data_IF_221622208964
#
_entry.id   IF_221622208964
#
_cell.length_a   1.000
_cell.length_b   1.000
_cell.length_c   1.000
_cell.angle_alpha   90.00
_cell.angle_beta   90.00
_cell.angle_gamma   90.00
#
_symmetry.space_group_name_H-M   'P 1'
#
loop_
_entity.id
_entity.type
_entity.pdbx_description
1 polymer ?
#
# COMPACT_ATOMS: atom_id res chain seq x y z
N UNK A 1 -13.62 20.75 -45.55
CA UNK A 1 -12.78 21.76 -45.30
C UNK A 1 -13.12 22.03 -43.74
N UNK A 2 -11.88 21.20 -42.74
CA UNK A 2 -10.78 21.39 -43.10
C UNK A 2 -10.47 20.32 -42.31
N UNK A 3 -9.76 19.22 -43.68
CA UNK A 3 -8.89 18.05 -42.93
C UNK A 3 -7.07 18.57 -42.89
N UNK A 4 -7.04 19.87 -41.88
CA UNK A 4 -6.01 19.92 -41.33
C UNK A 4 -5.87 19.13 -39.95
N UNK A 5 -6.97 18.03 -40.06
CA UNK A 5 -6.85 17.27 -38.60
C UNK A 5 -5.29 16.69 -37.73
N UNK A 6 -5.04 17.35 -37.02
CA UNK A 6 -3.59 16.94 -35.90
C UNK A 6 -2.90 16.11 -36.21
N UNK A 7 -2.31 16.72 -36.85
CA UNK A 7 -0.68 16.12 -36.96
C UNK A 7 -0.22 16.61 -36.05
N UNK A 8 0.26 16.11 -34.83
CA UNK A 8 0.31 16.23 -33.23
C UNK A 8 1.05 14.94 -32.65
N UNK A 9 2.35 14.82 -33.23
CA UNK A 9 3.59 14.38 -32.78
C UNK A 9 4.14 15.40 -31.76
N UNK A 10 4.31 14.49 -30.62
CA UNK A 10 4.79 15.37 -29.36
C UNK A 10 6.48 15.91 -30.03
N UNK A 11 6.68 16.68 -29.52
CA UNK A 11 8.28 16.84 -30.06
C UNK A 11 8.82 17.17 -28.52
N UNK A 12 8.66 16.54 -27.43
CA UNK A 12 8.71 16.75 -26.13
C UNK A 12 9.99 16.05 -25.83
N UNK A 13 11.03 16.98 -24.73
CA UNK A 13 12.33 16.14 -24.53
C UNK A 13 12.43 16.04 -22.96
N UNK A 14 11.55 16.55 -22.20
CA UNK A 14 11.66 16.75 -21.41
C UNK A 14 9.74 16.02 -20.37
N UNK A 15 10.00 15.56 -19.93
CA UNK A 15 8.56 15.48 -18.74
C UNK A 15 8.08 16.82 -19.01
N UNK A 16 8.47 17.77 -18.53
CA UNK A 16 7.49 18.64 -18.58
C UNK A 16 7.21 19.15 -19.71
N UNK A 17 7.82 19.36 -20.42
CA UNK A 17 7.12 19.76 -21.78
C UNK A 17 6.10 18.67 -22.50
N UNK A 18 6.14 17.50 -22.21
CA UNK A 18 5.07 16.25 -22.86
C UNK A 18 4.16 16.83 -21.21
N UNK A 19 3.92 16.95 -20.44
CA UNK A 19 2.80 17.43 -20.05
C UNK A 19 2.28 18.65 -20.17
N UNK A 20 3.09 20.09 -20.45
CA UNK A 20 2.50 20.92 -21.10
C UNK A 20 2.05 20.70 -22.77
N UNK A 21 2.25 19.74 -23.29
CA UNK A 21 1.41 19.58 -24.65
C UNK A 21 0.11 18.44 -24.31
N UNK A 22 0.52 17.70 -23.44
CA UNK A 22 -0.73 17.21 -23.06
C UNK A 22 -2.06 18.35 -22.20
N UNK A 23 -1.62 19.54 -21.74
CA UNK A 23 -2.80 20.17 -21.37
C UNK A 23 -2.67 20.91 -22.55
N UNK A 24 -2.05 21.08 -23.05
CA UNK A 24 -2.81 21.91 -24.80
C UNK A 24 -3.91 21.16 -25.82
N UNK A 25 -3.44 19.13 -25.82
CA UNK A 25 -4.60 18.88 -26.23
C UNK A 25 -5.74 18.96 -25.36
N UNK A 26 -5.76 18.84 -24.38
CA UNK A 26 -6.91 18.95 -23.62
C UNK A 26 -7.63 20.56 -23.56
N UNK A 27 -6.89 21.24 -23.80
CA UNK A 27 -7.17 22.66 -24.03
C UNK A 27 -7.86 22.71 -25.47
N UNK A 28 -7.70 22.54 -26.81
CA UNK A 28 -7.90 22.41 -27.77
C UNK A 28 -8.85 21.43 -27.96
N UNK A 29 -9.15 20.32 -27.10
CA UNK A 29 -10.39 19.56 -27.30
C UNK A 29 -11.59 20.66 -26.29
N UNK A 30 -11.74 21.05 -26.09
CA UNK A 30 -12.98 21.84 -25.39
C UNK A 30 -13.74 21.48 -24.31
N UNK A 31 -13.22 20.14 -24.02
CA UNK A 31 -13.47 19.56 -22.82
C UNK A 31 -13.26 20.08 -21.62
N UNK A 32 -14.43 19.99 -20.56
CA UNK A 32 -13.75 19.79 -19.02
C UNK A 32 -13.42 18.62 -18.33
N UNK A 33 -12.47 18.65 -17.21
CA UNK A 33 -11.75 17.68 -16.72
C UNK A 33 -13.20 16.44 -16.90
N UNK A 34 -14.11 17.07 -16.16
CA UNK A 34 -15.39 15.65 -15.80
C UNK A 34 -15.96 15.10 -17.66
N UNK A 35 -16.19 15.86 -18.33
CA UNK A 35 -16.31 15.59 -20.04
C UNK A 35 -15.18 14.78 -20.52
N UNK A 36 -13.99 15.18 -20.43
CA UNK A 36 -12.96 13.74 -20.80
C UNK A 36 -12.93 12.43 -19.38
N UNK A 37 -13.29 12.95 -18.57
CA UNK A 37 -13.37 11.59 -17.79
C UNK A 37 -14.37 10.70 -18.13
N UNK A 38 -15.22 11.40 -18.35
CA UNK A 38 -16.76 10.61 -18.39
C UNK A 38 -16.61 9.98 -20.33
N UNK A 39 -15.75 10.61 -21.21
CA UNK A 39 -15.37 10.41 -22.69
C UNK A 39 -14.68 8.93 -22.62
N UNK A 40 -13.73 9.04 -21.66
CA UNK A 40 -12.94 8.29 -21.17
C UNK A 40 -13.51 6.77 -21.09
N UNK A 41 -14.06 6.81 -20.11
CA UNK A 41 -15.14 5.49 -19.62
C UNK A 41 -15.89 5.44 -20.57
N UNK A 42 -16.51 6.27 -21.34
CA UNK A 42 -17.37 5.38 -22.61
C UNK A 42 -16.82 4.67 -23.49
N UNK A 43 -15.10 5.04 -23.59
CA UNK A 43 -13.90 4.06 -24.67
C UNK A 43 -13.32 2.98 -23.74
N UNK A 44 -13.82 2.82 -22.76
CA UNK A 44 -13.19 1.44 -22.26
C UNK A 44 -11.46 1.88 -21.06
N UNK A 45 -11.50 3.28 -21.01
CA UNK A 45 -10.52 4.17 -20.06
C UNK A 45 -10.95 4.47 -19.11
N UNK A 46 -10.51 4.21 -17.65
CA UNK A 46 -10.53 4.83 -16.53
C UNK A 46 -9.39 6.15 -16.92
N UNK A 47 -10.28 7.04 -16.19
CA UNK A 47 -9.58 8.16 -16.11
C UNK A 47 -10.69 9.74 -15.29
N UNK A 48 -10.28 9.30 -13.74
CA UNK A 48 -11.15 10.39 -12.89
C UNK A 48 -10.88 11.54 -13.23
N UNK A 49 -11.78 12.59 -12.85
CA UNK A 49 -11.58 14.11 -12.99
C UNK A 49 -10.30 14.72 -12.10
N UNK A 50 -10.32 13.58 -11.07
CA UNK A 50 -9.06 14.46 -9.97
C UNK A 50 -7.81 14.17 -10.42
N UNK A 51 -7.47 12.85 -11.06
CA UNK A 51 -6.21 12.08 -11.53
C UNK A 51 -6.10 12.74 -12.37
N UNK A 52 -6.79 13.40 -13.34
CA UNK A 52 -6.34 13.98 -14.66
C UNK A 52 -6.11 15.31 -14.70
N UNK A 53 -6.59 15.87 -13.45
CA UNK A 53 -6.07 17.27 -12.66
C UNK A 53 -4.72 17.15 -12.09
N UNK A 54 -4.89 16.46 -11.38
CA UNK A 54 -3.45 16.16 -10.35
C UNK A 54 -2.05 15.70 -11.99
N UNK A 55 -2.34 14.94 -13.12
CA UNK A 55 -1.52 14.40 -14.00
C UNK A 55 -1.44 16.05 -14.51
N UNK A 56 -2.28 16.91 -15.39
CA UNK A 56 -1.99 17.78 -15.30
C UNK A 56 -1.28 19.03 -14.70
N UNK A 57 -1.22 18.78 -13.27
CA UNK A 57 -0.73 19.95 -12.53
C UNK A 57 0.75 19.76 -12.39
N UNK A 58 1.55 18.75 -12.25
CA UNK A 58 2.36 18.04 -12.19
C UNK A 58 3.38 18.45 -13.34
N UNK A 59 4.75 18.05 -13.22
CA UNK A 59 5.98 17.97 -13.75
C UNK A 59 6.50 16.70 -14.29
N UNK A 60 6.01 16.03 -14.23
CA UNK A 60 6.51 14.58 -13.65
C UNK A 60 5.94 13.46 -14.99
N UNK A 61 6.57 12.57 -15.54
CA UNK A 61 5.95 12.23 -16.52
C UNK A 61 4.83 11.15 -16.47
N UNK A 62 3.48 11.30 -16.96
CA UNK A 62 2.48 10.60 -16.93
C UNK A 62 2.63 9.16 -17.62
N UNK A 63 1.70 8.16 -16.58
CA UNK A 63 1.83 7.20 -16.86
C UNK A 63 1.12 6.50 -18.03
N UNK A 64 1.70 6.06 -19.10
CA UNK A 64 0.87 5.67 -20.31
C UNK A 64 -0.47 5.19 -20.61
N UNK A 65 -0.94 4.71 -19.40
CA UNK A 65 -2.74 4.24 -19.03
C UNK A 65 -3.06 5.83 -19.41
N UNK A 66 -2.98 6.51 -18.49
CA UNK A 66 -3.59 7.78 -18.76
C UNK A 66 -3.46 8.69 -20.19
N UNK A 67 -2.30 8.83 -20.01
CA UNK A 67 -1.61 9.18 -21.24
C UNK A 67 -3.14 8.86 -22.56
N UNK A 68 -3.48 7.63 -22.77
CA UNK A 68 -3.76 6.96 -23.79
C UNK A 68 -5.47 7.78 -23.04
N UNK A 69 -5.85 7.19 -22.11
CA UNK A 69 -7.24 7.58 -21.98
C UNK A 69 -7.64 9.10 -21.78
N UNK A 70 -7.04 10.14 -21.83
CA UNK A 70 -6.83 11.26 -21.74
C UNK A 70 -6.72 11.34 -23.22
N UNK A 71 -5.84 11.22 -24.31
CA UNK A 71 -5.89 11.39 -25.54
C UNK A 71 -6.90 10.40 -26.25
N UNK A 72 -7.37 9.22 -25.85
CA UNK A 72 -8.48 8.88 -26.83
C UNK A 72 -9.56 9.81 -26.30
N UNK A 73 -9.90 9.76 -25.14
CA UNK A 73 -11.32 11.26 -24.42
C UNK A 73 -11.04 12.54 -25.97
N UNK A 74 -10.27 12.54 -25.90
CA UNK A 74 -10.07 13.90 -26.67
C UNK A 74 -10.35 13.93 -28.57
N UNK A 75 -10.48 12.49 -28.42
CA UNK A 75 -10.15 12.00 -29.74
C UNK A 75 -9.44 12.39 -30.96
N UNK A 76 -8.43 12.09 -30.37
CA UNK A 76 -6.94 11.62 -30.92
C UNK A 76 -7.04 10.00 -31.96
N UNK A 77 -6.28 9.91 -32.45
CA UNK A 77 -6.36 8.38 -33.58
C UNK A 77 -5.75 7.62 -33.12
N UNK A 78 -6.03 6.25 -32.94
CA UNK A 78 -4.96 5.36 -32.27
C UNK A 78 -3.57 5.50 -33.25
N UNK A 79 -3.29 5.81 -34.39
CA UNK A 79 -1.94 6.04 -34.79
C UNK A 79 -0.93 7.13 -34.43
N UNK A 80 -2.27 8.57 -33.91
CA UNK A 80 -1.35 9.52 -32.66
C UNK A 80 -1.22 8.76 -31.49
N UNK A 81 -2.15 8.54 -30.68
CA UNK A 81 -1.55 7.93 -29.62
C UNK A 81 -0.35 7.29 -29.45
N UNK A 82 0.09 6.31 -30.55
CA UNK A 82 1.33 5.43 -30.54
C UNK A 82 2.72 6.26 -30.79
N UNK A 83 2.42 7.74 -31.37
CA UNK A 83 3.33 8.56 -31.76
C UNK A 83 3.79 9.28 -30.21
N UNK A 84 2.84 9.52 -29.40
CA UNK A 84 2.34 9.68 -28.09
C UNK A 84 3.60 8.96 -26.77
N UNK A 85 3.18 7.58 -27.13
CA UNK A 85 3.65 6.75 -26.54
C UNK A 85 5.34 6.52 -26.66
N UNK A 86 5.34 6.40 -27.93
CA UNK A 86 6.89 6.60 -28.55
C UNK A 86 7.85 7.51 -27.95
N UNK A 87 7.46 8.93 -28.24
CA UNK A 87 7.92 9.98 -27.16
C UNK A 87 8.16 10.38 -25.42
N UNK A 88 6.77 9.54 -25.31
CA UNK A 88 6.66 9.13 -23.81
C UNK A 88 7.99 8.08 -23.53
N UNK A 89 8.29 7.03 -24.08
CA UNK A 89 8.76 5.52 -23.76
C UNK A 89 10.27 6.14 -24.19
N UNK A 90 10.88 7.43 -24.95
CA UNK A 90 12.04 7.97 -24.96
C UNK A 90 12.41 8.97 -24.03
N UNK A 91 11.32 9.60 -23.61
CA UNK A 91 11.84 10.05 -22.86
C UNK A 91 12.35 9.69 -20.74
N UNK A 92 11.13 8.47 -20.47
CA UNK A 92 11.53 7.86 -20.01
C UNK A 92 13.41 7.23 -19.90
N UNK A 93 13.15 6.65 -21.52
CA UNK A 93 15.02 6.14 -21.60
C UNK A 93 15.71 6.68 -21.61
N UNK A 94 15.56 8.20 -21.68
CA UNK A 94 17.01 8.94 -21.33
C UNK A 94 16.67 9.55 -19.75
N UNK A 95 15.51 9.73 -19.12
CA UNK A 95 16.10 9.66 -17.34
C UNK A 95 16.40 8.76 -17.09
N UNK A 96 16.26 7.47 -17.30
CA UNK A 96 16.52 5.93 -16.97
C UNK A 96 17.97 5.72 -17.25
N UNK A 97 18.52 6.69 -18.54
CA UNK A 97 20.35 6.53 -18.99
C UNK A 97 20.91 7.36 -18.12
N UNK A 98 20.10 9.01 -17.74
CA UNK A 98 21.10 10.58 -17.00
C UNK A 98 21.12 9.22 -15.56
N UNK A 99 19.93 9.00 -14.79
CA UNK A 99 20.12 7.94 -13.45
C UNK A 99 21.43 7.02 -13.43
N UNK A 100 21.24 6.33 -14.88
CA UNK A 100 23.06 5.15 -15.00
C UNK A 100 24.02 5.96 -14.40
N UNK A 101 24.01 6.96 -15.74
CA UNK A 101 25.07 8.16 -15.79
C UNK A 101 25.71 8.57 -14.21
N UNK A 102 24.60 9.73 -13.77
CA UNK A 102 24.66 9.78 -12.55
C UNK A 102 24.92 8.81 -11.36
N UNK A 103 24.38 7.52 -11.54
CA UNK A 103 25.23 6.47 -10.48
C UNK A 103 26.45 6.12 -10.62
N UNK A 104 26.71 6.04 -11.62
CA UNK A 104 28.14 5.82 -12.25
C UNK A 104 29.08 6.88 -12.23
N UNK A 105 29.11 8.40 -12.70
CA UNK A 105 29.82 9.40 -12.07
C UNK A 105 29.98 9.40 -10.55
N UNK A 106 28.97 9.19 -9.84
CA UNK A 106 29.38 9.23 -8.15
C UNK A 106 29.70 8.13 -7.76
N UNK A 107 29.44 6.91 -8.89
CA UNK A 107 30.19 5.72 -8.54
C UNK A 107 31.90 5.78 -8.73
N UNK A 108 32.31 6.25 -9.06
CA UNK A 108 34.35 6.78 -9.01
C UNK A 108 34.64 7.36 -7.84
N UNK A 109 34.36 6.51 -6.66
CA UNK A 109 34.94 6.99 -5.73
C UNK A 109 36.41 6.76 -6.30
N UNK A 110 37.07 8.12 -6.42
CA UNK A 110 38.13 8.99 -5.69
C UNK A 110 37.94 9.04 -4.29
N UNK A 111 38.75 8.21 -3.73
CA UNK A 111 38.48 8.39 -2.07
C UNK A 111 39.25 10.05 -1.85
N UNK A 112 38.31 10.56 -1.20
CA UNK A 112 38.99 12.11 -0.76
C UNK A 112 40.21 12.00 -0.25
N UNK A 113 41.61 12.41 -0.94
CA UNK A 113 42.62 12.67 -0.05
C UNK A 113 42.44 13.13 1.60
N UNK A 114 42.74 11.72 2.11
CA UNK A 114 42.69 12.44 3.36
C UNK A 114 43.30 14.02 4.10
N UNK A 115 42.43 14.56 4.67
CA UNK A 115 43.38 15.44 5.60
C UNK A 115 44.10 14.98 6.32
N UNK A 116 45.36 15.47 6.71
CA UNK A 116 46.08 14.81 7.18
C UNK A 116 45.23 14.91 8.91
N UNK A 117 45.68 13.73 9.67
CA UNK A 117 44.80 13.57 10.79
C UNK A 117 45.41 14.73 12.12
N UNK A 118 44.57 15.18 12.17
CA UNK A 118 44.81 16.24 13.66
C UNK A 118 45.74 15.66 14.91
N UNK A 119 46.58 15.99 15.16
CA UNK A 119 47.67 15.53 16.52
C UNK A 119 46.67 14.80 17.32
N UNK A 120 46.92 13.13 17.98
CA UNK A 120 46.87 12.90 18.50
C UNK A 120 45.71 13.16 19.82
N UNK A 121 44.76 13.86 20.34
CA UNK A 121 44.85 13.84 21.90
C UNK A 121 45.32 12.37 22.33
N UNK A 122 45.84 13.24 23.56
CA UNK A 122 46.32 11.58 24.37
C UNK A 122 45.31 11.05 24.70
N UNK A 123 45.46 9.64 24.84
CA UNK A 123 44.09 8.54 25.09
C UNK A 123 44.00 8.78 26.36
N UNK A 124 42.22 8.61 26.68
CA UNK A 124 41.73 8.48 27.96
C UNK A 124 42.03 8.02 28.63
N UNK A 125 42.69 8.06 29.77
CA UNK A 125 42.98 6.63 30.56
C UNK A 125 41.57 5.62 30.69
N UNK A 126 41.63 4.34 30.65
CA UNK A 126 40.86 3.45 30.92
C UNK A 126 39.98 3.30 32.00
N UNK A 127 38.78 3.23 31.99
CA UNK A 127 37.64 3.45 32.61
C UNK A 127 37.74 2.06 33.34
N UNK A 128 37.91 1.76 34.23
CA UNK A 128 38.33 0.24 35.40
C UNK A 128 36.77 -0.23 34.57
N UNK A 129 36.93 -1.73 34.79
CA UNK A 129 35.70 -2.82 33.76
C UNK A 129 34.72 -2.52 35.39
N UNK A 130 33.25 -2.98 34.81
CA UNK A 130 32.45 -3.45 35.58
C UNK A 130 31.98 -4.19 36.78
N UNK A 131 31.60 -4.08 38.02
CA UNK A 131 32.26 -5.07 38.80
C UNK A 131 30.96 -6.38 38.19
N UNK A 132 31.59 -7.32 38.28
CA UNK A 132 30.17 -8.54 38.49
C UNK A 132 29.31 -8.45 39.12
N UNK A 133 28.59 -8.76 38.51
CA UNK A 133 26.57 -9.00 39.11
C UNK A 133 26.97 -10.06 40.13
N UNK A 134 25.88 -9.46 41.17
CA UNK A 134 26.27 -10.22 42.74
C UNK A 134 25.67 -11.59 41.58
N UNK A 135 25.67 -13.03 42.01
CA UNK A 135 24.58 -13.89 42.13
C UNK A 135 23.88 -13.87 42.44
N UNK A 136 22.48 -14.36 42.76
CA UNK A 136 21.24 -14.58 43.21
C UNK A 136 21.42 -15.47 44.89
N UNK A 137 21.14 -14.89 45.73
CA UNK A 137 20.80 -15.88 46.68
C UNK A 137 19.75 -17.04 46.61
N UNK A 138 20.94 -18.19 46.85
CA UNK A 138 19.85 -19.36 47.42
C UNK A 138 19.01 -19.38 48.71
N UNK A 139 18.00 -19.93 48.32
CA UNK A 139 16.96 -19.88 49.42
C UNK A 139 15.96 -18.68 49.82
N UNK A 140 14.99 -18.41 48.90
CA UNK A 140 13.39 -18.82 49.11
C UNK A 140 12.31 -19.52 48.20
N UNK A 141 12.60 -21.21 48.39
CA UNK A 141 11.84 -22.19 48.32
C UNK A 141 10.50 -21.67 48.66
N UNK A 142 8.96 -21.53 48.11
CA UNK A 142 8.14 -21.95 48.26
C UNK A 142 7.75 -23.18 49.08
N UNK A 143 6.95 -22.95 50.10
CA UNK A 143 6.44 -24.88 50.65
C UNK A 143 5.98 -25.50 49.13
N UNK A 144 6.16 -26.26 48.98
CA UNK A 144 5.12 -27.67 47.67
C UNK A 144 3.84 -27.44 48.62
N UNK A 145 2.97 -26.72 47.91
CA UNK A 145 1.47 -26.78 48.04
C UNK A 145 1.15 -28.15 47.12
N UNK A 146 -0.15 -29.30 47.78
CA UNK A 146 -0.37 -30.39 47.08
C UNK A 146 -0.57 -29.73 45.71
N UNK A 147 -0.03 -31.07 44.58
CA UNK A 147 -0.50 -30.94 43.05
C UNK A 147 -1.79 -30.56 43.09
N UNK A 148 -3.04 -30.09 42.41
CA UNK A 148 -3.96 -30.69 41.46
C UNK A 148 -3.81 -31.43 41.18
N UNK A 149 -4.67 -32.44 40.45
CA UNK A 149 -5.00 -33.68 39.84
C UNK A 149 -5.01 -33.09 38.39
N UNK A 150 -3.89 -33.60 37.40
CA UNK A 150 -4.09 -33.33 35.68
C UNK A 150 -5.45 -33.64 35.49
N UNK A 151 -6.11 -32.69 34.77
CA UNK A 151 -7.47 -32.71 34.08
C UNK A 151 -7.12 -33.62 33.13
N UNK A 152 -8.01 -34.20 33.12
CA UNK A 152 -7.24 -35.13 31.57
C UNK A 152 -8.64 -34.45 31.22
N UNK A 153 -8.20 -34.10 29.85
CA UNK A 153 -8.75 -33.61 28.94
C UNK A 153 -10.12 -34.25 27.84
N UNK A 154 -11.25 -34.77 27.66
CA UNK A 154 -12.30 -35.63 27.42
C UNK A 154 -11.26 -35.52 25.73
N UNK A 155 -11.49 -36.89 25.27
CA UNK A 155 -10.89 -36.82 24.16
C UNK A 155 -12.11 -36.53 23.36
N UNK A 156 -12.26 -35.82 22.31
CA UNK A 156 -13.50 -34.74 21.53
C UNK A 156 -12.71 -35.85 20.06
N UNK A 157 -13.59 -36.83 19.69
CA UNK A 157 -13.47 -37.55 18.43
C UNK A 157 -12.96 -36.72 16.94
N UNK A 158 -12.48 -36.36 16.82
CA UNK A 158 -12.65 -35.28 15.27
C UNK A 158 -13.29 -36.19 14.10
N UNK A 159 -14.04 -35.36 13.31
CA UNK A 159 -14.82 -36.60 12.26
C UNK A 159 -14.31 -36.80 11.67
N UNK A 160 -14.03 -38.11 10.85
CA UNK A 160 -13.34 -39.03 9.94
C UNK A 160 -13.83 -38.49 8.46
N UNK A 161 -12.98 -37.52 7.81
CA UNK A 161 -13.68 -37.64 6.49
C UNK A 161 -13.22 -38.51 5.86
N UNK A 162 -14.13 -39.55 5.44
CA UNK A 162 -14.13 -40.94 4.71
C UNK A 162 -13.51 -40.68 3.28
N UNK A 163 -12.62 -41.09 3.22
CA UNK A 163 -11.74 -41.63 1.90
C UNK A 163 -12.47 -43.03 1.16
N UNK A 164 -13.87 -42.46 0.23
CA UNK A 164 -13.82 -43.77 -0.49
C UNK A 164 -12.93 -44.38 -1.41
N UNK A 165 -12.15 -45.07 -1.35
CA UNK A 165 -11.28 -45.16 -2.37
C UNK A 165 -12.38 -47.16 -2.91
N UNK A 166 -12.82 -46.93 -3.76
CA UNK A 166 -13.09 -47.91 -4.64
C UNK A 166 -12.61 -48.36 -5.97
N UNK A 167 -11.91 -48.69 -6.66
CA UNK A 167 -10.95 -49.12 -7.99
C UNK A 167 -12.15 -49.75 -8.51
N UNK A 168 -11.42 -50.57 -9.97
CA UNK A 168 -12.04 -51.53 -10.81
C UNK A 168 -12.54 -50.97 -11.61
N UNK A 169 -12.70 -51.27 -13.47
CA UNK A 169 -11.45 -52.07 -13.89
C UNK A 169 -11.94 -51.98 -15.52
N UNK A 170 -10.28 -52.19 -16.23
CA UNK A 170 -10.11 -52.68 -18.03
C UNK A 170 -10.61 -51.23 -18.93
N UNK A 171 -9.35 -51.16 -19.71
CA UNK A 171 -8.53 -51.83 -20.47
C UNK A 171 -10.05 -52.14 -22.08
N UNK A 172 -9.49 -51.40 -22.99
CA UNK A 172 -8.78 -51.57 -24.35
C UNK A 172 -8.03 -50.76 -24.86
N UNK A 173 -6.48 -50.82 -26.08
CA UNK A 173 -6.20 -50.32 -26.68
C UNK A 173 -6.78 -50.42 -27.97
N UNK A 174 -6.25 -49.14 -28.59
CA UNK A 174 -5.98 -49.31 -30.54
C UNK A 174 -5.28 -48.28 -30.91
N UNK A 175 -4.11 -48.66 -31.28
CA UNK A 175 -3.29 -47.59 -32.23
C UNK A 175 -3.66 -47.32 -33.73
N UNK A 176 -3.33 -46.28 -34.02
CA UNK A 176 -3.59 -45.90 -35.21
C UNK A 176 -2.17 -44.55 -35.74
N UNK A 177 -1.16 -44.88 -35.77
CA UNK A 177 -0.10 -44.35 -36.46
C UNK A 177 -0.42 -44.25 -37.84
N UNK A 178 -0.62 -42.87 -38.45
CA UNK A 178 -0.47 -42.52 -39.57
C UNK A 178 -1.19 -41.10 -40.43
N UNK A 179 0.36 -40.27 -40.65
CA UNK A 179 0.55 -39.76 -42.20
C UNK A 179 0.07 -37.67 -42.09
N UNK A 180 1.67 -37.22 -42.60
CA UNK A 180 1.10 -36.05 -43.65
C UNK A 180 1.27 -34.61 -43.11
N UNK A 181 2.57 -34.10 -43.14
CA UNK A 181 2.63 -32.96 -42.77
C UNK A 181 2.17 -31.73 -43.48
N UNK A 182 2.01 -30.27 -43.42
CA UNK A 182 1.92 -29.14 -43.62
C UNK A 182 2.59 -28.17 -42.31
N UNK A 183 3.78 -27.70 -42.96
CA UNK A 183 4.10 -26.81 -41.76
C UNK A 183 3.14 -25.44 -42.30
N UNK A 184 2.36 -24.95 -42.22
CA UNK A 184 1.89 -23.48 -41.52
C UNK A 184 2.77 -23.07 -40.63
N UNK A 185 2.85 -22.08 -40.87
CA UNK A 185 3.58 -21.26 -39.52
C UNK A 185 1.88 -20.64 -38.90
N UNK A 186 2.37 -21.75 -37.62
CA UNK A 186 0.97 -21.19 -36.68
C UNK A 186 1.12 -20.09 -35.97
N UNK A 187 0.61 -18.94 -36.88
CA UNK A 187 0.42 -17.62 -36.11
C UNK A 187 -0.34 -17.95 -34.38
N UNK A 188 0.73 -18.04 -33.92
CA UNK A 188 0.56 -17.53 -32.15
C UNK A 188 -0.74 -16.68 -32.38
N UNK A 189 -1.90 -16.92 -31.88
CA UNK A 189 -2.68 -15.75 -31.78
C UNK A 189 -2.32 -15.14 -30.89
N UNK A 190 -1.10 -14.18 -30.78
CA UNK A 190 -1.84 -13.61 -29.82
C UNK A 190 -2.80 -12.80 -29.23
N UNK A 191 -3.25 -13.21 -28.50
CA UNK A 191 -4.35 -12.71 -27.48
C UNK A 191 -4.65 -11.32 -27.96
N UNK A 192 -5.95 -11.00 -28.53
CA UNK A 192 -6.21 -10.22 -28.89
C UNK A 192 -6.53 -10.01 -26.99
N UNK A 193 -6.30 -8.92 -26.05
CA UNK A 193 -6.68 -8.52 -24.95
C UNK A 193 -7.90 -7.58 -25.52
N UNK A 194 -8.92 -8.44 -25.44
CA UNK A 194 -10.36 -8.02 -25.51
C UNK A 194 -10.66 -7.66 -23.97
N UNK A 195 -11.00 -6.65 -23.65
CA UNK A 195 -10.96 -6.51 -22.00
C UNK A 195 -11.76 -7.56 -21.30
N UNK A 196 -11.37 -8.61 -20.51
CA UNK A 196 -11.68 -9.19 -19.57
C UNK A 196 -12.34 -9.09 -18.97
N UNK A 197 -13.47 -9.13 -18.29
CA UNK A 197 -13.76 -8.57 -16.99
C UNK A 197 -13.39 -9.28 -15.85
N UNK A 198 -12.26 -10.07 -15.84
CA UNK A 198 -12.06 -11.26 -15.00
C UNK A 198 -10.88 -10.19 -14.11
N UNK A 199 -11.43 -10.11 -12.82
CA UNK A 199 -10.50 -9.70 -11.84
C UNK A 199 -9.19 -9.97 -11.39
N UNK A 200 -7.59 -9.48 -11.36
CA UNK A 200 -6.71 -10.18 -11.34
C UNK A 200 -6.49 -11.19 -9.59
N UNK A 201 -6.08 -12.35 -9.61
CA UNK A 201 -6.07 -12.75 -8.12
C UNK A 201 -5.73 -12.02 -7.16
N UNK A 202 -4.97 -11.00 -7.32
CA UNK A 202 -3.93 -10.15 -6.14
C UNK A 202 -4.26 -9.02 -6.49
N UNK A 203 -5.36 -8.07 -5.86
CA UNK A 203 -5.07 -6.67 -5.98
C UNK A 203 -4.19 -5.75 -4.96
N UNK A 204 -3.62 -4.68 -5.55
CA UNK A 204 -2.40 -4.48 -4.83
C UNK A 204 -2.20 -2.46 -4.92
N UNK A 205 -1.27 -1.85 -4.37
CA UNK A 205 -1.47 -0.97 -4.61
C UNK A 205 -0.64 -0.29 -5.81
N UNK A 206 -1.35 0.76 -6.58
CA UNK A 206 -1.09 0.96 -7.58
C UNK A 206 -1.95 0.67 -8.89
N UNK A 207 -3.08 -0.61 -8.94
CA UNK A 207 -3.81 -1.21 -9.29
C UNK A 207 -4.98 -0.47 -9.96
N UNK A 208 -5.79 -0.44 -10.44
CA UNK A 208 -6.95 0.61 -11.23
C UNK A 208 -8.14 0.03 -11.49
N UNK A 209 -9.32 0.10 -11.79
CA UNK A 209 -10.41 -0.37 -12.38
C UNK A 209 -11.44 -0.90 -11.80
N UNK A 210 -12.86 -1.85 -12.39
CA UNK A 210 -14.04 -1.78 -11.53
C UNK A 210 -13.70 -2.97 -10.42
N UNK A 211 -12.39 -3.90 -10.04
CA UNK A 211 -12.52 -4.93 -9.05
C UNK A 211 -12.03 -4.47 -7.89
N UNK A 212 -11.10 -2.91 -8.01
CA UNK A 212 -10.95 -2.21 -6.94
C UNK A 212 -11.70 -1.34 -6.76
N UNK A 213 -12.86 -0.98 -7.59
CA UNK A 213 -14.52 -0.38 -7.22
C UNK A 213 -14.72 -0.71 -6.01
N UNK A 214 -15.15 -2.41 -6.22
CA UNK A 214 -16.12 -3.73 -5.56
C UNK A 214 -15.15 -3.84 -4.29
N UNK A 215 -13.58 -4.09 -4.42
CA UNK A 215 -12.95 -3.71 -3.07
C UNK A 215 -13.58 -2.48 -2.26
N UNK A 216 -12.66 -1.56 -2.65
CA UNK A 216 -13.39 -0.48 -1.70
C UNK A 216 -14.51 -0.42 -1.23
N UNK A 217 -15.99 -0.45 -2.08
CA UNK A 217 -17.12 -0.81 -1.53
C UNK A 217 -17.91 -1.55 -0.98
N UNK A 218 -16.85 -2.56 -0.67
CA UNK A 218 -16.88 -3.79 0.62
C UNK A 218 -16.19 -3.65 1.49
N UNK A 219 -15.05 -2.67 1.59
CA UNK A 219 -14.16 -1.84 2.99
C UNK A 219 -15.44 -1.24 3.54
N UNK A 220 -15.81 -0.44 2.59
CA UNK A 220 -17.06 0.80 3.35
C UNK A 220 -18.13 -0.19 3.68
N UNK A 221 -18.45 -0.72 2.70
CA UNK A 221 -19.86 -1.84 3.94
C UNK A 221 -19.30 -2.31 4.80
N UNK A 222 -17.74 -2.71 5.35
CA UNK A 222 -17.52 -3.21 6.28
C UNK A 222 -17.10 -2.61 7.32
N UNK A 223 -17.20 -1.04 7.44
CA UNK A 223 -17.23 -0.29 8.01
C UNK A 223 -15.66 0.79 8.24
N UNK A 224 -14.60 0.35 6.93
CA UNK A 224 -13.40 1.10 6.59
C UNK A 224 -13.54 1.89 5.93
N UNK A 225 -13.53 3.29 5.92
CA UNK A 225 -13.96 4.50 5.29
C UNK A 225 -13.15 4.69 3.53
N UNK A 226 -12.97 4.15 2.73
CA UNK A 226 -11.76 4.68 1.72
C UNK A 226 -12.77 5.67 0.57
N UNK A 227 -12.31 6.19 -0.02
CA UNK A 227 -12.48 6.89 -1.25
C UNK A 227 -13.22 5.89 -2.43
N UNK A 228 -13.92 5.63 -2.61
CA UNK A 228 -14.76 4.55 -3.84
C UNK A 228 -14.28 5.09 -5.23
N UNK A 229 -13.15 5.22 -5.96
CA UNK A 229 -12.55 5.92 -6.83
C UNK A 229 -11.85 4.82 -8.09
N UNK A 230 -11.99 3.20 -7.36
CA UNK A 230 -11.57 2.43 -8.12
C UNK A 230 -10.00 2.72 -8.17
N UNK A 231 -9.36 3.67 -7.52
CA UNK A 231 -7.72 3.41 -7.38
C UNK A 231 -7.25 2.52 -5.91
N UNK A 232 -6.24 1.92 -6.31
CA UNK A 232 -5.74 1.39 -4.94
C UNK A 232 -4.41 2.22 -4.64
N UNK A 233 -4.89 3.03 -3.58
CA UNK A 233 -4.15 4.11 -3.80
C UNK A 233 -3.56 3.80 -2.02
N UNK A 234 -2.95 4.80 -1.19
CA UNK A 234 -2.37 4.47 0.25
C UNK A 234 -3.25 4.35 1.06
N UNK A 235 -4.97 5.18 1.23
CA UNK A 235 -5.88 5.14 2.06
C UNK A 235 -6.61 3.50 1.98
N UNK A 236 -6.25 3.03 0.70
CA UNK A 236 -7.33 1.48 0.30
C UNK A 236 -6.16 0.44 0.86
N UNK A 237 -4.75 0.75 0.62
CA UNK A 237 -3.43 0.12 1.41
C UNK A 237 -3.69 0.16 2.99
N UNK A 238 -4.01 1.76 3.27
CA UNK A 238 -4.15 1.60 5.15
C UNK A 238 -5.54 1.24 5.64
N UNK A 239 -6.53 0.58 4.96
CA UNK A 239 -7.48 0.15 5.50
C UNK A 239 -7.76 -1.65 5.07
N UNK A 240 -6.94 -2.02 3.81
CA UNK A 240 -6.51 -3.30 3.58
C UNK A 240 -5.40 -3.95 5.24
N UNK A 241 -4.63 -3.14 4.88
CA UNK A 241 -3.54 -3.74 6.68
C UNK A 241 -4.41 -3.68 7.86
N UNK A 242 -5.24 -2.31 7.75
CA UNK A 242 -6.39 -2.42 9.38
C UNK A 242 -7.05 -3.60 9.31
N UNK A 243 -7.80 -3.92 8.18
CA UNK A 243 -8.74 -5.14 7.75
C UNK A 243 -7.52 -6.98 8.32
N UNK A 244 -6.92 -6.65 7.56
CA UNK A 244 -5.70 -7.84 7.74
C UNK A 244 -5.45 -8.30 9.67
N UNK A 245 -4.96 -6.93 10.00
CA UNK A 245 -4.67 -7.17 11.19
C UNK A 245 -5.74 -7.38 12.26
N UNK A 246 -7.20 -6.35 12.45
CA UNK A 246 -8.32 -6.96 12.75
C UNK A 246 -8.72 -8.39 12.53
N UNK A 247 -8.67 -8.70 11.73
CA UNK A 247 -9.27 -10.34 11.04
C UNK A 247 -8.29 -11.47 10.78
N UNK A 248 -7.19 -10.99 12.19
CA UNK A 248 -5.96 -11.76 12.26
C UNK A 248 -5.07 -12.66 11.03
N UNK A 249 -5.36 -11.70 10.24
CA UNK A 249 -4.69 -11.92 8.86
C UNK A 249 -3.14 -11.65 8.70
N UNK A 250 -2.70 -12.50 7.70
CA UNK A 250 -1.16 -12.22 7.17
C UNK A 250 -1.63 -10.68 6.75
N UNK A 251 -0.44 -9.40 7.51
CA UNK A 251 -0.51 -8.35 7.11
C UNK A 251 0.32 -8.00 5.82
N UNK A 252 -0.28 -8.04 4.79
CA UNK A 252 0.56 -8.07 3.46
C UNK A 252 0.02 -6.84 2.30
N UNK A 253 -0.72 -5.78 3.04
CA UNK A 253 -1.49 -5.37 2.31
C UNK A 253 -2.00 -5.00 1.08
N UNK A 254 -1.84 -6.48 0.23
CA UNK A 254 -2.36 -7.15 -0.57
C UNK A 254 -3.67 -7.79 -0.52
N UNK A 255 -4.94 -7.43 -1.47
CA UNK A 255 -6.22 -8.22 -1.45
C UNK A 255 -6.12 -9.48 -2.14
N UNK A 256 -5.09 -10.75 -1.32
CA UNK A 256 -5.78 -11.98 -2.68
C UNK A 256 -6.71 -12.76 -1.90
N UNK A 257 -7.22 -13.73 -2.73
CA UNK A 257 -8.64 -14.82 -2.69
C UNK A 257 -9.19 -14.75 -0.78
N UNK A 258 -7.84 -15.09 0.24
CA UNK A 258 -8.36 -15.41 1.10
C UNK A 258 -8.80 -14.01 2.06
N UNK A 259 -8.22 -12.80 1.54
CA UNK A 259 -8.62 -12.08 2.64
C UNK A 259 -9.57 -11.78 1.89
N UNK A 260 -10.32 -11.52 0.77
CA UNK A 260 -11.40 -11.31 -0.13
C UNK A 260 -12.99 -12.12 0.28
N UNK A 261 -12.46 -13.17 1.03
CA UNK A 261 -13.25 -13.91 1.33
C UNK A 261 -13.80 -13.34 2.87
N UNK A 262 -13.15 -13.23 3.48
CA UNK A 262 -12.90 -12.79 4.98
C UNK A 262 -13.76 -11.28 5.17
N UNK A 263 -13.81 -10.72 4.14
CA UNK A 263 -13.85 -9.30 3.86
C UNK A 263 -15.64 -9.41 3.27
N UNK A 264 -16.00 -10.67 2.89
CA UNK A 264 -17.43 -11.33 2.62
C UNK A 264 -17.69 -11.67 3.36
N UNK A 265 -17.46 -11.61 4.88
CA UNK A 265 -17.95 -12.13 6.10
C UNK A 265 -18.42 -11.30 6.86
N UNK A 266 -18.52 -11.90 8.08
CA UNK A 266 -19.45 -10.97 9.35
C UNK A 266 -18.12 -10.18 9.90
N UNK A 267 -16.95 -9.80 9.65
CA UNK A 267 -16.10 -8.49 10.29
C UNK A 267 -15.85 -7.15 9.64
N UNK A 268 -17.41 -6.78 10.94
CA UNK A 268 -17.33 -5.48 10.76
C UNK A 268 -16.72 -4.28 11.82
N UNK A 269 -16.08 -3.58 11.04
CA UNK A 269 -15.33 -3.04 12.05
C UNK A 269 -16.02 -2.12 13.00
N UNK A 270 -16.25 -1.69 14.00
CA UNK A 270 -16.98 -1.04 15.05
C UNK A 270 -16.59 0.69 14.57
N UNK A 271 -17.83 0.94 14.58
CA UNK A 271 -17.38 2.39 13.76
C UNK A 271 -17.34 3.48 14.99
N UNK A 272 -16.31 4.22 14.95
CA UNK A 272 -15.85 5.04 15.58
C UNK A 272 -15.54 6.29 14.89
N UNK A 273 -16.68 7.28 14.68
CA UNK A 273 -16.56 8.78 14.03
C UNK A 273 -15.76 9.56 14.95
N UNK A 274 -15.20 10.34 14.30
CA UNK A 274 -14.41 11.15 14.26
C UNK A 274 -14.47 12.17 15.87
N UNK A 275 -16.22 12.62 15.90
CA UNK A 275 -16.51 13.17 16.76
C UNK A 275 -16.23 12.00 18.57
N UNK A 276 -16.43 11.15 18.15
CA UNK A 276 -16.22 10.23 19.14
C UNK A 276 -14.52 10.20 19.61
N UNK A 277 -14.16 10.30 18.96
CA UNK A 277 -12.92 9.77 18.90
C UNK A 277 -12.40 10.83 19.68
N UNK A 278 -12.53 12.28 19.20
CA UNK A 278 -12.06 13.30 19.69
C UNK A 278 -13.02 13.30 21.01
N UNK A 279 -13.91 13.35 21.78
CA UNK A 279 -14.25 13.23 22.86
C UNK A 279 -13.58 12.35 23.51
N UNK A 280 -13.94 11.02 23.58
CA UNK A 280 -12.41 10.03 24.50
C UNK A 280 -11.17 10.48 24.58
N UNK A 281 -10.80 11.62 23.79
CA UNK A 281 -9.16 12.08 23.85
C UNK A 281 -9.17 13.36 24.63
N UNK A 282 -10.15 13.99 24.55
CA UNK A 282 -10.48 14.95 25.34
C UNK A 282 -10.25 14.57 26.72
N UNK A 283 -10.82 12.94 26.74
CA UNK A 283 -11.17 12.86 28.45
C UNK A 283 -9.93 12.33 28.70
N UNK A 284 -9.53 12.01 28.45
CA UNK A 284 -7.98 11.03 28.55
C UNK A 284 -7.02 12.26 28.82
N UNK A 285 -6.84 13.88 28.31
CA UNK A 285 -5.91 14.65 28.69
C UNK A 285 -6.81 15.39 28.84
N UNK A 286 -6.78 16.12 30.21
CA UNK A 286 -7.60 16.91 31.11
C UNK A 286 -7.14 17.90 30.94
N UNK A 287 -5.75 18.12 30.90
CA UNK A 287 -4.51 19.18 31.11
C UNK A 287 -4.29 19.95 30.07
N UNK A 288 -4.34 19.31 28.82
CA UNK A 288 -4.30 20.48 27.43
C UNK A 288 -5.25 19.43 26.41
N UNK A 289 -6.78 19.22 26.75
CA UNK A 289 -7.28 18.53 25.75
C UNK A 289 -7.18 19.26 24.05
N UNK A 290 -6.83 20.18 24.06
CA UNK A 290 -6.90 20.86 22.89
C UNK A 290 -5.78 20.50 21.67
N UNK A 291 -4.88 20.17 22.39
CA UNK A 291 -3.37 19.84 21.77
C UNK A 291 -3.38 18.28 21.90
N UNK A 292 -4.22 17.55 22.92
CA UNK A 292 -4.31 16.29 22.34
C UNK A 292 -5.18 15.53 21.29
N UNK A 293 -6.30 16.37 21.02
CA UNK A 293 -7.16 16.29 19.80
C UNK A 293 -6.11 17.24 18.62
N UNK A 294 -5.41 18.37 18.66
CA UNK A 294 -4.68 18.45 17.45
C UNK A 294 -3.61 17.65 16.76
N UNK A 295 -3.07 17.27 18.06
CA UNK A 295 -1.99 15.69 17.80
C UNK A 295 -3.08 14.42 17.21
N UNK A 296 -3.54 14.06 17.84
CA UNK A 296 -4.06 12.64 17.58
C UNK A 296 -5.37 13.17 15.94
N UNK A 297 -5.49 14.49 15.91
CA UNK A 297 -5.83 15.02 14.09
C UNK A 297 -4.53 14.91 13.18
N UNK A 298 -3.58 15.46 13.52
CA UNK A 298 -2.79 14.90 12.63
C UNK A 298 -1.99 14.31 12.62
N UNK A 299 -1.90 13.27 13.39
CA UNK A 299 -1.49 11.69 13.03
C UNK A 299 -2.20 10.94 12.93
N UNK A 300 -3.69 10.48 12.67
CA UNK A 300 -4.57 9.92 12.03
C UNK A 300 -5.65 10.71 11.45
N UNK A 301 -5.84 11.85 12.01
CA UNK A 301 -7.24 12.50 11.45
C UNK A 301 -8.37 11.53 12.19
N UNK A 302 -7.93 11.55 13.37
CA UNK A 302 -8.41 10.88 14.71
C UNK A 302 -9.54 9.73 14.01
N UNK A 303 -8.64 9.25 12.61
CA UNK A 303 -8.59 7.24 12.31
C UNK A 303 -8.50 6.84 13.48
N UNK A 304 -9.13 5.67 14.54
CA UNK A 304 -8.96 4.41 14.97
C UNK A 304 -8.36 3.89 13.94
N UNK A 305 -8.29 2.94 12.85
CA UNK A 305 -7.97 2.74 11.82
C UNK A 305 -7.17 2.94 10.93
N UNK A 306 -6.49 3.98 11.38
CA UNK A 306 -5.04 4.52 10.37
C UNK A 306 -4.00 3.72 10.24
N UNK A 307 -3.59 3.23 9.43
CA UNK A 307 -2.40 2.21 9.48
C UNK A 307 -1.21 3.35 8.33
N UNK A 308 -0.24 4.41 9.20
CA UNK A 308 0.75 4.81 8.43
C UNK A 308 1.86 4.01 7.61
N UNK A 309 2.37 3.63 6.70
CA UNK A 309 3.66 3.32 6.23
C UNK A 309 4.49 4.13 6.07
N UNK A 310 5.66 3.87 6.44
CA UNK A 310 6.94 4.31 6.18
C UNK A 310 7.92 3.67 5.04
N UNK A 311 8.71 5.01 4.27
CA UNK A 311 9.25 4.32 3.11
C UNK A 311 10.18 3.25 3.30
N UNK A 312 10.66 2.99 4.70
CA UNK A 312 11.26 1.83 5.42
C UNK A 312 10.44 0.69 5.02
N UNK A 313 9.14 0.46 4.94
CA UNK A 313 8.00 -0.26 5.07
C UNK A 313 7.37 -0.85 6.64
N UNK A 314 8.60 0.12 7.55
CA UNK A 314 7.52 0.01 9.29
C UNK A 314 6.67 0.88 8.99
N UNK A 315 5.38 0.53 10.32
CA UNK A 315 4.21 0.75 10.26
C UNK A 315 3.71 1.26 11.52
N UNK A 316 2.91 1.99 11.55
CA UNK A 316 2.51 3.18 12.58
C UNK A 316 1.32 2.81 12.54
N UNK A 317 0.20 2.37 14.01
CA UNK A 317 -1.16 2.15 14.19
C UNK A 317 -2.19 2.75 14.91
N UNK A 318 -3.04 3.49 14.38
CA UNK A 318 -4.29 4.24 15.32
C UNK A 318 -3.81 5.31 15.78
N UNK A 319 -4.87 5.90 16.50
CA UNK A 319 -5.06 7.38 16.86
C UNK A 319 -3.93 7.94 16.95
N UNK A 320 -3.27 7.52 18.02
CA UNK A 320 -1.84 7.89 18.40
C UNK A 320 -0.37 7.72 17.49
N UNK A 321 -0.82 6.79 16.53
CA UNK A 321 0.18 6.27 15.42
C UNK A 321 1.51 5.12 15.96
N UNK A 322 1.21 4.67 16.69
CA UNK A 322 2.24 3.79 17.69
C UNK A 322 3.19 2.79 16.98
N UNK A 323 4.16 3.00 16.76
CA UNK A 323 5.25 1.81 15.56
C UNK A 323 5.19 0.05 16.03
N UNK A 324 5.51 -0.20 14.62
CA UNK A 324 5.85 -1.88 14.96
C UNK A 324 6.87 -2.22 16.09
N UNK A 325 7.72 -1.43 16.35
CA UNK A 325 8.96 -1.27 17.69
C UNK A 325 8.44 -1.64 18.50
N UNK A 326 7.72 0.29 19.46
CA UNK A 326 7.34 -0.11 20.32
C UNK A 326 5.78 -0.94 20.67
N UNK A 327 5.23 -1.51 19.96
CA UNK A 327 4.68 -2.39 20.19
C UNK A 327 4.76 -3.88 20.50
N UNK A 328 6.32 -4.51 19.68
CA UNK A 328 7.01 -4.71 19.92
C UNK A 328 7.57 -5.18 21.58
N UNK A 329 7.89 -4.23 21.87
CA UNK A 329 8.78 -3.69 23.27
C UNK A 329 7.34 -3.63 24.15
N UNK A 330 6.29 -3.45 24.26
CA UNK A 330 5.47 -3.86 24.74
C UNK A 330 4.84 -5.09 25.26
N UNK A 331 4.37 -5.72 24.32
CA UNK A 331 4.56 -7.30 24.13
C UNK A 331 2.93 -7.30 23.43
N UNK A 332 2.41 -5.96 22.66
CA UNK A 332 1.08 -5.84 22.33
C UNK A 332 1.28 -5.95 20.82
N UNK A 333 0.02 -6.91 20.29
CA UNK A 333 -0.38 -7.06 18.67
C UNK A 333 -0.78 -5.83 18.08
N UNK A 334 -0.67 -6.32 16.64
CA UNK A 334 -1.56 -4.89 15.78
C UNK A 334 -2.79 -4.35 16.15
N UNK A 335 -3.81 -5.56 16.40
CA UNK A 335 -5.41 -5.54 16.49
C UNK A 335 -5.14 -4.38 17.99
N UNK A 336 -5.10 -4.86 18.93
CA UNK A 336 -4.89 -4.43 19.97
C UNK A 336 -4.27 -2.78 19.70
N UNK A 337 -3.71 -2.65 18.88
CA UNK A 337 -2.86 -1.60 18.66
C UNK A 337 -3.89 -0.42 18.21
N UNK A 338 -5.12 -0.84 17.32
CA UNK A 338 -6.29 -0.35 16.25
C UNK A 338 -7.59 -0.23 17.34
N UNK A 339 -7.54 -0.90 18.56
CA UNK A 339 -8.62 -0.23 19.71
C UNK A 339 -8.45 0.65 20.17
N UNK A 340 -9.08 1.93 19.55
CA UNK A 340 -9.02 3.55 20.07
C UNK A 340 -8.79 3.71 21.48
N UNK A 341 -9.52 2.76 22.58
CA UNK A 341 -9.36 2.61 24.17
C UNK A 341 -8.42 2.50 24.45
N UNK A 342 -7.89 1.50 23.99
CA UNK A 342 -6.42 0.88 24.42
C UNK A 342 -5.23 1.92 23.56
N UNK A 343 -4.98 2.69 22.48
CA UNK A 343 -4.56 3.54 21.95
C UNK A 343 -4.43 4.53 22.31
N UNK A 344 -5.23 5.13 23.05
CA UNK A 344 -5.07 6.48 23.14
C UNK A 344 -4.80 6.22 25.10
N UNK A 345 -5.21 5.44 25.96
CA UNK A 345 -5.00 5.30 27.04
C UNK A 345 -3.18 4.94 27.10
N UNK A 346 -2.59 4.31 26.05
CA UNK A 346 -1.24 4.20 25.70
C UNK A 346 -0.30 5.18 25.70
N UNK A 347 -1.08 6.01 24.73
CA UNK A 347 -0.64 7.44 24.39
C UNK A 347 -0.50 8.55 25.83
N UNK A 348 -1.84 8.04 26.78
CA UNK A 348 -1.74 8.93 28.10
C UNK A 348 -0.71 8.55 29.15
N UNK A 349 -0.13 7.01 28.95
CA UNK A 349 1.13 6.64 29.69
C UNK A 349 2.28 6.87 28.67
N UNK A 350 2.52 7.25 27.85
CA UNK A 350 3.47 7.97 27.62
C UNK A 350 3.64 9.29 28.00
N UNK A 351 2.55 9.87 27.52
CA UNK A 351 2.25 11.77 28.44
C UNK A 351 2.83 11.62 29.51
N UNK A 352 1.83 11.04 30.56
CA UNK A 352 2.39 11.18 32.07
C UNK A 352 3.66 10.77 32.64
N UNK A 353 4.79 10.41 31.58
CA UNK A 353 5.89 9.97 31.82
C UNK A 353 6.88 11.72 31.08
N UNK A 354 6.59 12.00 30.03
CA UNK A 354 7.45 13.05 29.63
C UNK A 354 6.72 14.15 29.93
N UNK A 355 5.22 14.58 30.08
CA UNK A 355 4.68 15.48 29.68
C UNK A 355 4.39 16.33 28.89
N UNK A 356 4.69 15.90 27.89
CA UNK A 356 4.92 16.58 26.58
C UNK A 356 4.58 15.67 25.50
N UNK A 357 3.84 16.26 24.28
CA UNK A 357 3.13 15.72 23.16
C UNK A 357 5.13 15.40 21.95
N UNK A 358 5.74 16.50 22.51
CA UNK A 358 7.19 15.75 21.37
C UNK A 358 7.37 14.57 21.12
N UNK A 359 6.82 13.18 21.89
CA UNK A 359 7.03 12.14 21.30
C UNK A 359 6.39 11.83 19.90
N UNK A 360 5.30 12.72 19.53
CA UNK A 360 5.06 12.43 17.79
C UNK A 360 5.16 13.84 17.43
N UNK A 361 5.77 13.61 16.56
CA UNK A 361 6.46 14.16 15.25
C UNK A 361 4.75 14.92 14.37
N UNK A 362 4.24 15.84 14.50
CA UNK A 362 3.43 16.38 13.87
C UNK A 362 4.03 17.51 13.70
N UNK A 363 4.84 17.51 12.43
CA UNK A 363 4.82 19.25 11.74
C UNK A 363 3.75 19.88 11.28
N UNK A 364 3.78 20.89 11.44
CA UNK A 364 2.41 21.62 10.86
C UNK A 364 2.31 21.75 9.16
N UNK A 365 1.22 21.25 9.25
CA UNK A 365 1.14 20.87 7.25
C UNK A 365 1.40 22.37 6.50
N UNK A 366 2.12 22.69 5.35
CA UNK A 366 2.84 23.80 4.93
C UNK A 366 1.51 24.70 4.87
#
# INVERSE_FOLDING_TARGET
MDDAALDLAPQATTAGEYVALLRDVRRRSGLTYREVSRRASATGHWLPPSTLATMLGRSTLPRERTVVALLAACGTTAGEVERWLTVRRDIEAHLSERDRVAIQETGTTTAPPADPAPPADPAPPAAPAPPAAPAPPADLAPPAGPVPPELVSPDVPRPARRRLRLAAVALLAVLTVGAAGTLLPRANPTTDDAPTDDCPVVLRQGMYGPCVQSLQERLVAGGLFVPVDGWFGPDTTSRLIAFQALGGLPVSGTADGRMLDELSGDLVAARWPEERVGKYVRKAFPEDPAAAVQVARCLSGLDPYRVEIAADGSRRWGVFQFSDVELSRLGVDRRTALDPVWNVRAARDVWSRTTSFEHWDCAPLP
#
